data_IF_614384328614
#
_entry.id   IF_614384328614
#
_cell.length_a   1.000
_cell.length_b   1.000
_cell.length_c   1.000
_cell.angle_alpha   90.00
_cell.angle_beta   90.00
_cell.angle_gamma   90.00
#
_symmetry.space_group_name_H-M   'P 1'
#
loop_
_entity.id
_entity.type
_entity.pdbx_description
1 polymer ?
#
# COMPACT_ATOMS: atom_id res chain seq x y z
N UNK A 1 -15.56 7.18 -19.58
CA UNK A 1 -14.94 7.33 -18.24
C UNK A 1 -14.02 8.19 -17.99
N UNK A 2 -14.47 8.99 -17.46
CA UNK A 2 -13.39 10.16 -16.88
C UNK A 2 -13.02 10.32 -15.65
N UNK A 3 -12.08 10.25 -15.55
CA UNK A 3 -10.93 9.79 -14.43
C UNK A 3 -9.81 11.01 -14.24
N UNK A 4 -9.88 11.72 -12.76
CA UNK A 4 -8.80 12.89 -12.65
C UNK A 4 -8.01 12.61 -11.21
N UNK A 5 -6.37 12.55 -11.89
CA UNK A 5 -5.79 12.33 -11.32
C UNK A 5 -4.82 13.95 -9.84
N UNK A 6 -5.26 13.66 -9.13
CA UNK A 6 -4.70 14.87 -8.51
C UNK A 6 -2.97 14.19 -7.63
N UNK A 7 -2.31 15.12 -8.55
CA UNK A 7 -0.68 14.80 -8.58
C UNK A 7 -0.32 13.69 -9.54
N UNK A 8 -0.03 14.44 -10.49
CA UNK A 8 1.07 13.75 -11.45
C UNK A 8 1.99 13.75 -11.37
N UNK A 9 2.92 13.42 -10.34
CA UNK A 9 4.16 12.62 -9.93
C UNK A 9 4.60 11.12 -10.38
N UNK A 10 5.45 11.06 -10.00
CA UNK A 10 5.49 9.46 -10.03
C UNK A 10 4.02 7.94 -10.10
N UNK A 11 3.96 8.24 -9.16
CA UNK A 11 2.34 7.50 -8.53
C UNK A 11 0.94 7.74 -9.52
N UNK A 12 1.15 9.08 -9.67
CA UNK A 12 -0.14 9.24 -10.40
C UNK A 12 0.06 9.21 -11.71
N UNK A 13 1.50 8.97 -12.54
CA UNK A 13 2.11 8.36 -14.11
C UNK A 13 1.53 7.08 -13.99
N UNK A 14 1.95 6.07 -13.12
CA UNK A 14 1.88 5.09 -12.58
C UNK A 14 0.17 4.80 -13.11
N UNK A 15 -0.50 5.31 -12.25
CA UNK A 15 -2.03 5.30 -12.35
C UNK A 15 -2.56 5.78 -13.63
N UNK A 16 -2.19 6.70 -14.59
CA UNK A 16 -2.33 6.90 -15.86
C UNK A 16 -2.28 5.70 -16.83
N UNK A 17 -0.82 5.34 -16.89
CA UNK A 17 -0.82 4.24 -17.63
C UNK A 17 -1.57 2.75 -17.31
N UNK A 18 -1.87 2.67 -15.88
CA UNK A 18 -2.30 1.35 -15.15
C UNK A 18 -4.14 1.37 -16.16
N UNK A 19 -4.70 2.80 -15.94
CA UNK A 19 -6.12 3.09 -16.53
C UNK A 19 -5.87 3.35 -18.05
N UNK A 20 -5.02 3.31 -18.82
CA UNK A 20 -5.06 3.06 -20.06
C UNK A 20 -4.91 1.42 -20.52
N UNK A 21 -3.79 1.15 -19.66
CA UNK A 21 -4.44 -0.03 -19.98
C UNK A 21 -5.24 -1.13 -19.72
N UNK A 22 -6.18 -0.59 -18.79
CA UNK A 22 -7.24 -1.38 -18.46
C UNK A 22 -8.56 -0.90 -18.76
N UNK A 23 -7.97 0.15 -19.64
CA UNK A 23 -9.18 0.94 -20.63
C UNK A 23 -8.91 -0.19 -22.00
N UNK A 24 -8.29 -0.50 -22.66
CA UNK A 24 -7.72 -1.03 -23.83
C UNK A 24 -8.13 -2.70 -23.20
N UNK A 25 -8.13 -3.43 -21.72
CA UNK A 25 -8.36 -4.68 -21.98
C UNK A 25 -10.07 -4.95 -21.84
N UNK A 26 -10.58 -3.65 -20.83
CA UNK A 26 -12.23 -3.70 -20.62
C UNK A 26 -12.67 -3.01 -21.92
N UNK A 27 -12.34 -2.68 -22.79
CA UNK A 27 -13.48 -1.76 -23.71
C UNK A 27 -13.81 -0.66 -23.26
N UNK A 28 -13.65 -0.21 -22.22
CA UNK A 28 -14.41 0.94 -21.89
C UNK A 28 -13.28 2.55 -22.21
N UNK A 29 -14.09 3.05 -22.48
CA UNK A 29 -13.22 4.38 -22.93
C UNK A 29 -12.99 5.40 -21.66
N UNK A 30 -11.85 5.41 -21.76
CA UNK A 30 -11.69 6.40 -20.53
C UNK A 30 -10.48 8.03 -21.27
N UNK A 31 -11.08 8.87 -20.24
CA UNK A 31 -10.73 10.15 -20.77
C UNK A 31 -9.97 10.61 -19.06
N UNK A 32 -8.64 11.11 -18.87
CA UNK A 32 -7.98 11.39 -18.20
C UNK A 32 -7.57 13.18 -18.34
N UNK A 33 -7.64 13.82 -16.91
CA UNK A 33 -7.33 14.85 -16.59
C UNK A 33 -6.43 14.82 -15.76
N UNK A 34 -5.63 16.25 -14.97
CA UNK A 34 -5.14 16.14 -13.98
C UNK A 34 -4.93 17.49 -13.46
N UNK A 35 -4.83 17.51 -11.72
CA UNK A 35 -4.69 18.34 -10.88
C UNK A 35 -3.50 18.97 -10.55
N UNK A 36 -2.22 19.66 -10.14
CA UNK A 36 -1.29 19.86 -9.79
C UNK A 36 -0.86 21.04 -9.85
N UNK A 37 0.35 21.34 -9.28
CA UNK A 37 1.04 22.77 -9.22
C UNK A 37 1.32 23.30 -10.32
N UNK A 38 2.02 22.69 -11.21
CA UNK A 38 2.29 23.24 -12.17
C UNK A 38 1.86 21.95 -13.57
N UNK A 39 1.95 22.91 -14.45
CA UNK A 39 1.56 22.09 -15.93
C UNK A 39 2.98 20.98 -15.94
N UNK A 40 2.63 19.89 -16.86
CA UNK A 40 3.68 18.65 -16.67
C UNK A 40 3.65 18.81 -18.50
N UNK A 41 4.76 18.63 -19.27
CA UNK A 41 4.54 18.69 -21.18
C UNK A 41 3.84 16.78 -20.91
N UNK A 42 2.16 17.10 -20.87
CA UNK A 42 1.72 16.11 -21.37
C UNK A 42 0.29 16.51 -22.41
N UNK A 43 -0.48 16.01 -22.76
CA UNK A 43 -1.70 16.11 -23.84
C UNK A 43 -2.50 16.53 -23.21
N UNK A 44 -2.39 15.70 -21.70
CA UNK A 44 -3.56 15.89 -20.20
C UNK A 44 -4.01 17.28 -20.01
N UNK A 45 -5.47 16.69 -20.31
CA UNK A 45 -5.73 18.37 -19.31
C UNK A 45 -5.50 18.53 -18.54
N UNK A 46 -5.15 19.68 -17.98
CA UNK A 46 -4.23 20.21 -16.33
C UNK A 46 -5.38 20.97 -16.35
N UNK A 47 -5.43 21.09 -14.48
CA UNK A 47 -6.39 22.27 -14.06
C UNK A 47 -5.43 22.31 -12.48
N UNK A 48 -5.19 23.40 -12.36
CA UNK A 48 -4.36 24.32 -11.02
C UNK A 48 -5.14 23.88 -9.74
N UNK A 49 -6.47 23.89 -9.85
CA UNK A 49 -7.34 23.30 -8.73
C UNK A 49 -8.12 22.62 -8.72
N UNK A 50 -9.31 22.06 -7.48
CA UNK A 50 -9.51 20.18 -7.38
C UNK A 50 -10.78 20.75 -7.89
N UNK A 51 -11.19 21.95 -7.03
CA UNK A 51 -13.03 22.38 -7.06
C UNK A 51 -13.18 22.58 -9.11
N UNK A 52 -12.53 23.21 -9.79
CA UNK A 52 -12.34 23.71 -11.09
C UNK A 52 -12.20 22.57 -12.09
N UNK A 53 -11.48 21.25 -11.26
CA UNK A 53 -11.77 20.41 -11.86
C UNK A 53 -12.79 19.80 -11.83
N UNK A 54 -13.52 19.24 -10.36
CA UNK A 54 -14.76 18.52 -9.98
C UNK A 54 -15.83 19.09 -11.35
N UNK A 55 -15.78 20.42 -11.36
CA UNK A 55 -16.63 21.33 -12.43
C UNK A 55 -16.57 20.46 -13.59
N UNK A 56 -15.73 21.34 -14.10
CA UNK A 56 -15.23 21.64 -15.68
C UNK A 56 -15.33 20.15 -15.92
N UNK A 57 -14.34 19.21 -15.49
CA UNK A 57 -13.98 17.97 -15.70
C UNK A 57 -15.64 17.01 -15.52
N UNK A 58 -15.93 17.26 -14.23
CA UNK A 58 -17.29 16.32 -13.93
C UNK A 58 -16.55 14.58 -13.79
N UNK A 59 -15.68 14.22 -12.94
CA UNK A 59 -15.09 12.92 -13.29
C UNK A 59 -15.68 12.13 -12.15
N UNK A 60 -15.66 10.80 -12.92
CA UNK A 60 -16.60 9.12 -12.44
C UNK A 60 -15.41 8.91 -11.75
N UNK A 61 -14.15 9.64 -11.41
CA UNK A 61 -13.11 8.61 -10.43
C UNK A 61 -11.99 9.87 -10.32
N UNK A 62 -12.00 10.14 -8.61
CA UNK A 62 -10.77 10.87 -8.59
C UNK A 62 -9.73 9.64 -7.81
N UNK A 63 -8.24 9.95 -8.11
CA UNK A 63 -7.24 9.64 -7.75
C UNK A 63 -6.16 9.83 -6.93
N UNK A 64 -6.14 10.02 -5.83
CA UNK A 64 -5.32 11.18 -4.70
C UNK A 64 -4.23 10.23 -4.52
N UNK A 65 -2.83 10.98 -5.31
CA UNK A 65 -1.61 10.32 -5.69
C UNK A 65 -0.74 11.63 -5.58
N UNK A 66 -0.78 12.60 -4.57
CA UNK A 66 -0.14 13.62 -4.48
C UNK A 66 1.05 12.83 -3.01
N UNK A 67 2.13 13.64 -2.76
CA UNK A 67 2.95 12.93 -1.15
C UNK A 67 2.38 12.88 -0.18
N UNK A 68 2.34 11.72 1.15
CA UNK A 68 1.45 11.42 1.80
C UNK A 68 1.24 12.15 2.74
N UNK A 69 1.97 12.82 2.78
CA UNK A 69 1.92 14.19 4.14
C UNK A 69 0.92 15.34 3.67
N UNK A 70 0.23 15.12 2.72
CA UNK A 70 -0.65 15.79 1.74
C UNK A 70 -2.01 15.42 1.44
N UNK A 71 -2.09 14.09 1.96
CA UNK A 71 -3.25 13.17 1.20
C UNK A 71 -4.72 13.81 2.27
N UNK A 72 -4.25 14.19 3.45
CA UNK A 72 -5.62 14.68 4.06
C UNK A 72 -6.22 15.96 4.04
N UNK A 73 -5.28 16.99 3.26
CA UNK A 73 -5.99 18.05 2.98
C UNK A 73 -7.10 18.24 1.50
N UNK A 74 -6.14 17.26 0.59
CA UNK A 74 -6.31 17.07 -0.83
C UNK A 74 -8.17 16.17 -0.59
N UNK A 75 -8.09 15.08 0.32
CA UNK A 75 -9.04 14.57 0.49
C UNK A 75 -10.14 15.14 1.52
N UNK A 76 -10.06 16.18 2.18
CA UNK A 76 -11.07 17.01 2.51
C UNK A 76 -11.68 18.09 1.67
N UNK A 77 -10.87 18.46 0.50
CA UNK A 77 -10.98 19.21 -0.64
C UNK A 77 -12.10 18.24 -1.88
N UNK A 78 -12.88 16.85 -1.35
CA UNK A 78 -13.30 16.18 -2.59
C UNK A 78 -14.49 16.07 -1.46
N UNK A 79 -14.96 17.04 -0.46
CA UNK A 79 -16.52 16.73 0.09
C UNK A 79 -17.74 17.17 -0.46
N UNK A 80 -18.52 16.61 -0.88
CA UNK A 80 -20.12 16.80 -1.61
C UNK A 80 -19.52 15.67 -2.95
N UNK A 81 -18.05 15.17 -3.24
CA UNK A 81 -17.66 14.43 -3.91
C UNK A 81 -18.78 13.25 -3.99
N UNK A 82 -19.41 12.62 -5.14
CA UNK A 82 -20.20 11.55 -5.29
C UNK A 82 -19.69 10.32 -6.18
N UNK A 83 -18.70 10.45 -6.65
CA UNK A 83 -17.70 9.33 -7.66
C UNK A 83 -16.99 8.18 -6.63
N UNK A 84 -16.30 7.58 -7.56
CA UNK A 84 -15.54 7.16 -6.68
C UNK A 84 -14.10 7.55 -6.52
N UNK A 85 -13.46 7.12 -5.57
CA UNK A 85 -11.93 7.48 -4.73
C UNK A 85 -11.18 6.71 -4.59
N UNK A 86 -10.10 6.84 -5.43
CA UNK A 86 -8.57 5.92 -5.21
C UNK A 86 -8.24 6.64 -4.24
N UNK A 87 -7.18 6.26 -3.29
CA UNK A 87 -6.32 7.19 -2.59
C UNK A 87 -4.96 6.19 -2.27
N UNK A 88 -3.83 6.64 -3.14
CA UNK A 88 -2.81 6.44 -2.72
C UNK A 88 -2.51 6.01 -0.82
N UNK A 89 -1.43 5.19 -1.07
CA UNK A 89 -1.30 4.71 0.78
C UNK A 89 -0.14 5.90 1.27
N UNK A 90 -0.21 6.49 2.65
CA UNK A 90 -1.23 5.62 3.58
C UNK A 90 -2.34 7.05 3.47
N UNK A 91 -3.41 6.17 4.00
CA UNK A 91 -4.53 7.02 4.13
C UNK A 91 -4.34 8.89 4.43
N UNK A 92 -3.92 8.72 5.29
CA UNK A 92 -3.01 10.79 5.98
C UNK A 92 -1.85 10.22 6.52
N UNK A 93 -1.18 10.99 7.07
CA UNK A 93 0.07 11.06 7.99
C UNK A 93 -0.56 11.07 9.41
N UNK A 94 0.13 10.46 10.13
CA UNK A 94 -0.48 10.16 11.50
C UNK A 94 -1.29 11.39 12.67
N UNK A 95 -0.80 12.48 12.14
CA UNK A 95 -0.85 14.09 12.81
C UNK A 95 -2.55 14.38 12.69
N UNK A 96 -2.84 13.77 10.97
CA UNK A 96 -3.68 15.00 10.25
C UNK A 96 -5.17 14.29 11.30
N UNK A 97 -6.01 14.90 10.84
CA UNK A 97 -7.48 14.49 11.61
C UNK A 97 -8.06 13.46 10.24
N UNK A 98 -8.37 12.37 11.10
CA UNK A 98 -8.71 11.17 10.20
C UNK A 98 -10.29 11.54 10.63
N UNK A 99 -11.07 12.27 11.70
CA UNK A 99 -12.35 12.08 11.84
C UNK A 99 -12.78 13.91 10.40
N UNK A 100 -12.15 14.48 9.99
CA UNK A 100 -12.36 15.39 9.17
C UNK A 100 -12.62 14.83 7.60
N UNK A 101 -11.48 13.81 7.78
CA UNK A 101 -11.41 12.72 6.02
C UNK A 101 -12.52 11.75 6.05
N UNK A 102 -12.91 11.41 6.99
CA UNK A 102 -13.97 10.74 6.83
C UNK A 102 -15.07 11.37 6.49
N UNK A 103 -15.38 12.45 7.26
CA UNK A 103 -16.88 13.28 6.91
C UNK A 103 -16.41 14.02 5.31
N UNK A 104 -15.83 14.01 4.74
CA UNK A 104 -15.43 14.81 3.31
C UNK A 104 -16.06 13.46 2.70
N UNK A 105 -15.20 12.33 2.81
CA UNK A 105 -15.76 11.32 1.85
C UNK A 105 -16.98 10.41 2.27
N UNK A 106 -17.67 10.95 3.06
CA UNK A 106 -19.18 10.61 3.51
C UNK A 106 -20.02 9.75 2.27
N UNK A 107 -20.06 10.71 1.16
CA UNK A 107 -20.49 10.78 -0.12
C UNK A 107 -20.54 9.95 -1.29
N UNK A 108 -19.33 9.29 -1.05
CA UNK A 108 -18.49 9.33 -2.17
C UNK A 108 -19.27 7.43 -2.50
N UNK A 109 -19.67 7.09 -3.67
CA UNK A 109 -20.41 5.97 -4.34
C UNK A 109 -19.07 5.17 -4.39
N UNK A 110 -17.89 4.88 -3.60
CA UNK A 110 -16.86 3.93 -3.58
C UNK A 110 -15.65 4.10 -3.41
N UNK A 111 -14.97 3.99 -2.39
CA UNK A 111 -13.63 3.93 -2.08
C UNK A 111 -12.56 3.25 -2.05
N UNK A 112 -10.96 2.73 -2.87
CA UNK A 112 -10.29 2.08 -2.49
C UNK A 112 -9.22 3.05 -1.98
N UNK A 113 -8.38 2.46 -0.98
CA UNK A 113 -7.21 2.87 -0.50
C UNK A 113 -6.00 1.75 -1.58
N UNK A 114 -4.90 1.85 -1.79
CA UNK A 114 -4.33 1.47 -2.98
C UNK A 114 -3.35 0.66 -2.40
N UNK A 115 -3.82 -0.51 -1.54
CA UNK A 115 -3.14 -2.12 -0.99
C UNK A 115 -2.82 -2.94 -2.19
N UNK A 116 -1.88 -2.37 -3.22
CA UNK A 116 -1.70 -2.92 -3.85
C UNK A 116 -1.49 -4.84 -4.13
N UNK A 117 -0.89 -5.21 -2.68
CA UNK A 117 -0.20 -6.09 -2.57
C UNK A 117 -1.62 -7.55 -2.18
N UNK A 118 -2.57 -6.77 -2.06
CA UNK A 118 -4.20 -7.69 -2.40
C UNK A 118 -4.19 -8.14 -3.76
N UNK A 119 -3.96 -7.46 -4.96
CA UNK A 119 -3.80 -8.08 -5.82
C UNK A 119 -2.75 -9.30 -6.60
N UNK A 120 -1.53 -9.26 -5.24
CA UNK A 120 -0.80 -10.17 -6.08
C UNK A 120 -1.32 -11.79 -6.18
N UNK A 121 -1.31 -12.67 -7.52
CA UNK A 121 -1.31 -13.70 -7.42
C UNK A 121 -1.40 -14.85 -6.13
N UNK A 122 0.10 -14.30 -5.75
CA UNK A 122 0.93 -15.09 -4.37
C UNK A 122 0.13 -14.68 -2.91
N UNK A 123 -0.96 -13.97 -3.02
CA UNK A 123 -1.37 -13.34 -1.94
C UNK A 123 -2.49 -13.89 -2.17
N UNK A 124 -3.45 -13.93 -2.73
CA UNK A 124 -4.86 -14.58 -3.26
C UNK A 124 -4.74 -15.90 -2.90
N UNK A 125 -3.63 -16.60 -3.95
CA UNK A 125 -3.31 -18.26 -3.62
C UNK A 125 -3.50 -18.40 -1.56
N UNK A 126 -2.82 -17.59 -1.05
CA UNK A 126 -2.22 -18.01 -0.25
C UNK A 126 -3.98 -18.11 1.28
N UNK A 127 -4.34 -16.46 0.83
CA UNK A 127 -5.76 -16.43 1.36
C UNK A 127 -7.15 -17.94 1.29
N UNK A 128 -6.88 -18.05 -0.16
CA UNK A 128 -7.89 -19.14 -0.62
C UNK A 128 -7.70 -20.25 0.06
N UNK A 129 -6.01 -20.83 0.02
CA UNK A 129 -5.57 -21.68 0.82
C UNK A 129 -5.93 -21.96 2.57
N UNK A 130 -6.00 -21.12 2.96
CA UNK A 130 -6.23 -20.66 4.64
C UNK A 130 -8.10 -21.24 4.68
N UNK A 131 -8.67 -19.90 3.48
CA UNK A 131 -10.01 -20.10 3.95
C UNK A 131 -10.58 -21.62 3.44
N UNK A 132 -10.05 -22.09 2.78
CA UNK A 132 -10.31 -23.46 1.83
C UNK A 132 -10.24 -24.66 3.00
N UNK A 133 -8.97 -24.66 3.37
CA UNK A 133 -8.85 -25.95 4.82
C UNK A 133 -8.75 -25.18 6.18
N UNK A 134 -9.62 -24.28 6.55
CA UNK A 134 -9.50 -23.63 7.40
C UNK A 134 -8.36 -23.31 8.74
N UNK A 135 -7.57 -23.44 8.22
CA UNK A 135 -6.24 -23.36 8.92
C UNK A 135 -6.49 -21.70 9.61
N UNK A 136 -5.51 -21.43 11.02
CA UNK A 136 -5.87 -21.35 11.70
C UNK A 136 -4.58 -20.86 12.57
N UNK A 137 -4.30 -19.68 12.27
CA UNK A 137 -3.13 -19.04 12.29
C UNK A 137 -2.34 -18.95 14.21
N UNK A 138 -1.02 -19.62 14.11
CA UNK A 138 -0.56 -19.77 15.13
C UNK A 138 0.41 -18.29 15.87
N UNK A 139 1.14 -17.97 14.74
CA UNK A 139 2.02 -16.62 14.76
C UNK A 139 2.12 -16.06 13.09
N UNK A 140 2.59 -14.68 13.24
CA UNK A 140 3.21 -14.58 12.12
C UNK A 140 3.85 -13.60 12.04
N UNK A 141 4.87 -13.17 11.51
CA UNK A 141 5.84 -12.16 11.40
C UNK A 141 6.08 -11.60 10.08
N UNK A 142 6.73 -10.31 9.92
CA UNK A 142 7.07 -9.48 8.60
C UNK A 142 8.14 -8.44 8.79
N UNK A 143 8.87 -8.70 7.47
CA UNK A 143 10.16 -7.81 7.41
C UNK A 143 9.87 -6.92 6.06
N UNK A 144 9.53 -5.45 6.15
CA UNK A 144 8.95 -4.89 5.22
C UNK A 144 10.25 -3.60 5.18
N UNK A 145 11.30 -3.36 4.58
CA UNK A 145 12.44 -2.39 4.09
C UNK A 145 12.40 -2.19 2.69
N UNK A 146 12.97 -0.99 2.78
CA UNK A 146 13.91 -0.27 1.68
C UNK A 146 14.82 0.76 1.50
N UNK A 147 15.45 1.49 1.06
CA UNK A 147 16.28 2.83 0.99
C UNK A 147 15.42 3.50 0.62
N UNK A 148 15.54 4.80 1.43
CA UNK A 148 14.88 5.57 0.93
C UNK A 148 15.78 6.86 1.29
N UNK A 149 17.01 6.92 1.77
CA UNK A 149 18.07 8.15 2.60
C UNK A 149 18.03 8.57 0.55
N UNK A 150 17.88 10.00 1.56
CA UNK A 150 17.81 11.37 0.55
C UNK A 150 17.08 11.27 -0.24
N UNK A 151 15.87 10.22 -0.57
CA UNK A 151 14.93 10.90 -1.34
C UNK A 151 13.91 12.14 -0.94
N UNK A 152 14.14 12.77 -2.13
CA UNK A 152 13.70 14.44 -2.61
C UNK A 152 11.78 14.33 -2.15
N UNK A 153 11.36 13.36 -1.96
CA UNK A 153 9.99 13.37 -1.56
C UNK A 153 9.82 13.22 -0.27
N UNK A 154 9.12 14.57 0.10
CA UNK A 154 8.36 14.13 1.66
C UNK A 154 7.75 12.55 1.87
N UNK A 155 7.60 12.63 2.94
CA UNK A 155 7.10 11.54 3.70
C UNK A 155 6.63 11.92 5.17
N UNK A 156 5.45 10.73 5.11
CA UNK A 156 5.09 10.66 6.60
C UNK A 156 6.16 9.69 7.58
N UNK A 157 7.15 9.19 7.08
CA UNK A 157 7.89 8.18 7.89
C UNK A 157 7.54 6.52 7.56
N UNK A 158 8.06 5.49 8.16
CA UNK A 158 8.02 4.62 7.59
C UNK A 158 6.69 3.69 8.40
N UNK A 159 5.68 4.19 8.88
CA UNK A 159 4.36 4.11 8.80
C UNK A 159 4.00 3.82 7.48
N UNK A 160 4.13 4.84 6.38
CA UNK A 160 3.87 4.47 4.79
C UNK A 160 4.02 3.41 4.38
N UNK A 161 5.10 2.65 5.01
CA UNK A 161 5.82 1.38 4.00
C UNK A 161 5.19 0.09 5.29
N UNK A 162 4.91 0.11 6.44
CA UNK A 162 4.92 -0.78 7.66
C UNK A 162 3.21 -1.06 7.24
N UNK A 163 2.00 -0.44 6.68
CA UNK A 163 1.02 -0.36 5.82
C UNK A 163 0.22 -1.74 5.50
N UNK A 164 1.46 -1.93 4.14
CA UNK A 164 1.45 -3.17 3.21
C UNK A 164 1.31 -4.43 4.28
N UNK A 165 2.24 -5.13 5.03
CA UNK A 165 2.63 -5.76 6.04
C UNK A 165 0.87 -6.22 6.85
N UNK A 166 0.83 -4.64 7.91
CA UNK A 166 -0.27 -5.05 8.64
C UNK A 166 -2.05 -4.76 8.11
N UNK A 167 -1.91 -4.59 6.50
CA UNK A 167 -3.06 -5.23 5.54
C UNK A 167 -3.06 -6.22 5.38
N UNK A 168 -1.90 -7.18 5.10
CA UNK A 168 -2.04 -8.52 4.37
C UNK A 168 -2.32 -9.09 5.83
N UNK A 169 -1.63 -8.98 6.95
CA UNK A 169 -2.08 -10.20 8.28
C UNK A 169 -3.20 -10.25 8.15
N UNK A 170 -4.65 -9.14 8.58
CA UNK A 170 -5.38 -9.12 8.75
C UNK A 170 -6.25 -9.43 7.52
N UNK A 171 -5.99 -9.03 6.31
CA UNK A 171 -6.53 -9.02 5.03
C UNK A 171 -6.49 -10.72 4.90
N UNK A 172 -5.56 -11.95 4.80
CA UNK A 172 -5.59 -13.43 4.47
C UNK A 172 -6.05 -14.05 5.61
N UNK A 173 -5.78 -13.50 7.32
CA UNK A 173 -6.75 -14.06 7.96
C UNK A 173 -7.88 -13.35 9.03
N UNK A 174 -8.87 -13.08 8.05
CA UNK A 174 -9.79 -12.05 8.60
C UNK A 174 -10.48 -13.24 9.82
N UNK A 175 -10.97 -14.48 9.72
CA UNK A 175 -11.56 -14.88 10.55
C UNK A 175 -10.29 -14.93 12.00
N UNK A 176 -9.31 -14.61 12.00
CA UNK A 176 -8.48 -14.51 13.36
C UNK A 176 -8.82 -13.34 14.71
N UNK A 177 -9.73 -12.76 13.96
CA UNK A 177 -10.47 -11.07 14.51
C UNK A 177 -9.55 -9.46 14.05
N UNK A 178 -9.55 -8.93 15.00
CA UNK A 178 -8.58 -7.44 14.64
C UNK A 178 -7.39 -7.38 15.26
N UNK A 179 -6.36 -6.81 14.18
CA UNK A 179 -5.26 -6.79 14.84
C UNK A 179 -4.93 -5.13 15.49
N UNK A 180 -3.86 -5.48 16.38
CA UNK A 180 -4.31 -4.54 17.45
C UNK A 180 -2.70 -3.98 18.00
N UNK A 181 -2.18 -3.20 18.04
CA UNK A 181 -0.69 -2.74 18.59
C UNK A 181 -0.72 -3.15 20.29
N UNK A 182 0.64 -4.05 20.32
CA UNK A 182 0.98 -4.41 21.88
C UNK A 182 2.83 -3.67 21.94
N UNK A 183 2.94 -3.20 21.10
CA UNK A 183 4.44 -2.93 21.68
C UNK A 183 5.19 -2.18 20.72
N UNK A 184 5.76 -0.94 20.71
CA UNK A 184 6.37 -0.47 19.02
C UNK A 184 8.13 0.82 19.56
N UNK A 185 8.97 0.01 19.26
CA UNK A 185 10.48 0.67 18.95
C UNK A 185 11.08 1.01 18.00
N UNK A 186 11.36 2.03 17.86
CA UNK A 186 11.78 2.84 16.55
C UNK A 186 13.29 3.69 16.46
N UNK A 187 13.12 4.22 15.59
CA UNK A 187 14.59 5.44 15.25
C UNK A 187 13.86 6.11 14.45
N UNK A 188 14.19 7.38 14.75
CA UNK A 188 14.21 8.58 14.02
C UNK A 188 15.19 9.14 13.38
N UNK A 189 15.04 9.94 12.36
CA UNK A 189 16.30 10.70 11.93
C UNK A 189 16.10 11.63 10.57
N UNK A 190 16.92 11.81 9.68
CA UNK A 190 16.91 13.16 8.76
C UNK A 190 16.93 12.16 7.90
N UNK A 191 16.52 11.33 7.18
CA UNK A 191 16.72 10.45 6.50
C UNK A 191 15.87 11.10 5.20
N UNK A 192 14.94 12.02 5.54
CA UNK A 192 14.23 12.57 4.21
C UNK A 192 13.93 14.43 4.72
N UNK A 193 13.51 14.69 3.58
CA UNK A 193 13.13 16.21 3.36
C UNK A 193 12.13 16.54 4.32
N UNK A 194 11.73 15.68 4.78
CA UNK A 194 10.69 15.75 5.82
C UNK A 194 10.29 16.76 6.59
N UNK A 195 12.07 16.54 7.92
CA UNK A 195 12.43 16.90 8.84
C UNK A 195 13.50 16.53 9.52
N UNK A 196 14.22 16.37 10.46
CA UNK A 196 15.36 16.03 11.02
C UNK A 196 14.64 14.53 12.13
N UNK A 197 13.82 14.62 12.35
CA UNK A 197 13.31 13.28 13.49
C UNK A 197 11.90 12.61 12.49
N UNK A 198 11.63 12.15 11.46
CA UNK A 198 10.70 11.67 10.91
C UNK A 198 11.26 10.08 11.49
N UNK A 199 10.32 9.00 11.80
CA UNK A 199 10.11 7.96 12.09
C UNK A 199 10.54 6.83 10.88
N UNK A 200 11.86 6.61 10.76
CA UNK A 200 12.41 5.97 9.55
C UNK A 200 12.43 4.41 9.85
N UNK A 201 12.13 3.99 11.14
CA UNK A 201 12.49 2.19 11.22
C UNK A 201 11.63 1.55 12.52
N UNK A 202 10.99 1.31 12.71
CA UNK A 202 10.53 0.27 13.34
C UNK A 202 10.07 -1.32 13.47
N UNK A 203 10.51 -1.87 14.57
CA UNK A 203 9.96 -3.09 15.48
C UNK A 203 9.17 -3.10 16.04
N UNK A 204 8.26 -3.81 15.85
CA UNK A 204 6.35 -3.71 16.72
C UNK A 204 6.57 -5.32 17.24
N UNK A 205 5.42 -5.36 18.25
CA UNK A 205 4.88 -6.92 18.58
C UNK A 205 2.75 -6.03 18.04
N UNK A 206 2.32 -7.22 18.52
CA UNK A 206 0.67 -7.09 18.15
C UNK A 206 0.36 -8.06 18.15
N UNK A 207 -1.15 -8.18 18.11
CA UNK A 207 -1.85 -9.26 17.79
C UNK A 207 -3.12 -9.05 16.37
N UNK A 208 -3.19 -10.22 16.18
CA UNK A 208 -4.31 -10.75 14.98
C UNK A 208 -5.46 -11.84 16.09
N UNK A 209 -6.49 -11.14 16.69
CA UNK A 209 -7.04 -11.73 17.53
C UNK A 209 -6.39 -12.13 18.67
N UNK A 210 -5.99 -13.57 18.94
CA UNK A 210 -4.80 -14.43 19.93
C UNK A 210 -3.76 -14.49 19.22
N UNK A 211 -3.26 -14.54 17.68
CA UNK A 211 -2.34 -14.36 16.96
C UNK A 211 -1.28 -13.72 17.18
N UNK A 212 0.18 -14.21 18.30
CA UNK A 212 1.28 -13.03 18.08
C UNK A 212 1.81 -12.68 16.52
N UNK A 213 2.28 -11.62 16.77
CA UNK A 213 2.70 -10.44 15.42
C UNK A 213 4.17 -10.30 15.82
N UNK A 214 4.97 -10.35 15.14
CA UNK A 214 6.59 -9.69 15.29
C UNK A 214 6.83 -9.09 14.16
N UNK A 215 6.91 -7.78 13.97
CA UNK A 215 7.43 -7.10 12.48
C UNK A 215 7.89 -5.80 12.49
N UNK A 216 8.67 -5.80 11.08
CA UNK A 216 9.73 -5.03 11.05
C UNK A 216 9.71 -4.76 10.06
N UNK A 217 9.63 -2.96 10.17
CA UNK A 217 9.73 -2.01 8.53
C UNK A 217 10.72 -1.03 8.95
N UNK A 218 11.19 -0.83 7.43
CA UNK A 218 12.38 0.53 7.73
C UNK A 218 12.47 1.45 6.09
N UNK A 219 12.54 2.26 6.06
CA UNK A 219 13.29 3.16 4.93
C UNK A 219 14.49 3.66 4.81
N UNK A 220 15.28 2.85 5.89
CA UNK A 220 16.60 3.03 5.90
C UNK A 220 17.34 1.77 5.88
N UNK A 221 16.53 0.44 5.27
CA UNK A 221 17.23 -0.64 5.33
C UNK A 221 17.58 -0.70 3.70
N UNK A 222 19.24 -1.18 4.02
CA UNK A 222 20.54 -1.45 2.94
C UNK A 222 19.88 -2.56 1.99
N UNK A 223 18.99 -3.28 2.38
CA UNK A 223 18.02 -4.48 1.07
C UNK A 223 16.97 -3.99 0.49
N UNK A 224 16.48 -4.10 -0.45
CA UNK A 224 15.01 -4.07 -0.27
C UNK A 224 14.54 -5.79 0.23
N UNK A 225 13.74 -5.79 0.75
CA UNK A 225 12.99 -7.14 1.61
C UNK A 225 11.59 -7.05 2.13
N UNK A 226 10.82 -8.06 1.35
CA UNK A 226 9.23 -7.45 1.86
C UNK A 226 8.93 -9.22 1.93
N UNK A 227 8.53 -9.59 3.19
CA UNK A 227 7.94 -10.90 3.44
C UNK A 227 7.06 -10.48 4.21
N UNK A 228 6.14 -11.46 4.39
CA UNK A 228 5.54 -11.91 5.11
C UNK A 228 5.16 -13.46 5.39
N UNK A 229 5.45 -14.17 6.72
CA UNK A 229 5.61 -15.49 7.49
C UNK A 229 4.55 -15.82 7.91
N UNK A 230 3.36 -16.57 8.21
CA UNK A 230 2.15 -17.38 8.85
C UNK A 230 3.10 -18.51 9.35
N UNK A 231 2.60 -19.25 10.41
CA UNK A 231 2.31 -20.69 11.12
C UNK A 231 1.59 -20.76 11.51
N UNK A 232 0.42 -21.82 10.70
CA UNK A 232 -0.54 -22.33 11.11
C UNK A 232 -0.94 -23.59 11.79
N UNK A 233 -2.37 -24.01 11.82
CA UNK A 233 -2.40 -25.19 12.38
C UNK A 233 -3.75 -25.46 12.01
N UNK A 234 -3.40 -26.93 11.14
CA UNK A 234 -5.00 -27.75 10.16
C UNK A 234 -5.90 -28.04 11.72
N UNK A 235 -6.89 -28.99 11.08
CA UNK A 235 -8.32 -29.61 11.79
C UNK A 235 -7.83 -31.05 12.50
N UNK A 236 -6.25 -31.40 11.73
CA UNK A 236 -5.23 -32.50 12.57
C UNK A 236 -4.11 -31.81 13.46
N UNK A 237 -4.08 -30.51 14.33
CA UNK A 237 -3.42 -30.08 14.72
C UNK A 237 -1.86 -29.80 14.04
N UNK A 238 -1.81 -30.25 12.52
CA UNK A 238 -0.54 -30.04 11.98
C UNK A 238 0.13 -28.81 11.67
N UNK A 239 1.19 -28.34 12.09
CA UNK A 239 2.07 -27.38 11.84
C UNK A 239 2.13 -27.07 10.43
N UNK A 240 1.74 -26.23 9.52
CA UNK A 240 2.08 -25.66 8.38
C UNK A 240 2.45 -24.29 8.75
N UNK A 241 3.41 -23.98 7.82
CA UNK A 241 4.67 -22.69 7.07
C UNK A 241 4.00 -22.35 6.35
N UNK A 242 3.83 -20.59 6.11
CA UNK A 242 3.52 -20.19 4.77
C UNK A 242 4.79 -19.00 4.56
N UNK A 243 5.06 -18.54 3.93
CA UNK A 243 5.84 -17.34 3.31
C UNK A 243 5.60 -16.81 2.16
N UNK A 244 5.28 -15.33 2.15
CA UNK A 244 5.41 -14.21 1.31
C UNK A 244 6.08 -13.44 0.87
N UNK A 245 6.71 -13.31 -0.15
CA UNK A 245 8.26 -12.64 -0.59
C UNK A 245 7.50 -12.14 -1.84
N UNK A 246 7.65 -10.42 -1.40
CA UNK A 246 6.95 -9.71 -2.67
C UNK A 246 8.43 -8.59 -3.46
N UNK A 247 7.66 -8.39 -4.52
CA UNK A 247 8.98 -7.43 -5.61
C UNK A 247 10.16 -7.76 -5.61
N UNK A 248 10.63 -9.50 -5.45
CA UNK A 248 12.13 -9.51 -5.61
C UNK A 248 11.98 -10.97 -6.35
N UNK A 249 12.45 -10.79 -7.64
CA UNK A 249 14.11 -9.55 -7.55
C UNK A 249 13.73 -8.62 -8.49
N UNK A 250 12.34 -8.44 -8.74
CA UNK A 250 12.00 -6.81 -9.36
C UNK A 250 10.61 -6.74 -8.55
N UNK A 251 10.23 -5.39 -9.25
CA UNK A 251 8.70 -5.19 -9.21
C UNK A 251 7.62 -5.86 -9.95
N UNK A 252 6.60 -6.41 -8.82
CA UNK A 252 5.26 -7.45 -8.84
C UNK A 252 5.97 -8.76 -9.19
N UNK A 253 7.37 -9.47 -9.06
CA UNK A 253 7.91 -10.56 -8.59
C UNK A 253 7.15 -11.00 -7.68
N UNK A 254 6.78 -12.06 -7.06
CA UNK A 254 6.30 -12.51 -5.96
C UNK A 254 6.15 -13.82 -5.72
N UNK A 255 6.27 -14.26 -4.62
CA UNK A 255 6.83 -15.62 -4.19
C UNK A 255 5.72 -16.37 -3.15
N UNK A 256 4.59 -17.40 -3.36
CA UNK A 256 4.27 -18.00 -2.09
C UNK A 256 4.71 -19.35 -2.13
N UNK A 257 5.20 -19.46 -0.85
CA UNK A 257 5.71 -21.00 -0.17
C UNK A 257 4.98 -21.69 0.79
N UNK A 258 4.12 -22.54 0.53
CA UNK A 258 3.33 -23.80 1.56
C UNK A 258 4.08 -24.83 1.96
N UNK A 259 4.53 -24.88 2.69
CA UNK A 259 5.31 -26.28 3.49
C UNK A 259 4.88 -26.75 5.50
N UNK A 260 5.16 -28.23 5.04
CA UNK A 260 5.42 -28.47 6.41
C UNK A 260 6.19 -29.38 6.98
N UNK A 261 6.73 -29.87 8.23
CA UNK A 261 7.83 -30.74 8.38
C UNK A 261 7.03 -32.15 8.93
N UNK A 262 7.51 -33.34 8.02
CA UNK A 262 7.33 -34.49 7.79
C UNK A 262 7.60 -35.24 9.21
N UNK A 263 7.67 -36.68 9.36
CA UNK A 263 7.61 -37.21 10.49
C UNK A 263 9.32 -37.38 11.06
N UNK A 264 10.18 -37.51 9.64
CA UNK A 264 11.52 -37.29 9.68
C UNK A 264 12.46 -36.15 9.79
N UNK A 265 11.49 -35.25 9.93
CA UNK A 265 11.92 -33.62 9.85
C UNK A 265 12.36 -33.18 8.01
N UNK A 266 11.90 -33.96 7.40
CA UNK A 266 12.24 -33.00 5.93
C UNK A 266 10.81 -32.25 5.42
N UNK A 267 11.07 -31.22 5.18
CA UNK A 267 10.34 -30.15 4.08
C UNK A 267 9.74 -30.94 3.44
N UNK A 268 8.21 -31.09 3.57
CA UNK A 268 7.00 -31.27 2.79
C UNK A 268 6.45 -30.18 2.18
N UNK A 269 6.83 -29.53 0.53
CA UNK A 269 6.22 -28.46 0.19
C UNK A 269 4.54 -28.72 -0.28
N UNK A 270 3.81 -28.13 -0.01
CA UNK A 270 2.64 -28.35 -0.06
C UNK A 270 2.29 -27.81 -1.42
N UNK A 271 2.94 -26.10 -1.87
CA UNK A 271 2.85 -25.45 -2.65
C UNK A 271 4.06 -24.30 -2.73
N UNK A 272 4.16 -24.22 -4.00
CA UNK A 272 5.22 -23.33 -4.47
C UNK A 272 4.47 -22.49 -6.13
N UNK A 273 4.68 -21.06 -5.53
CA UNK A 273 3.76 -20.77 -6.60
C UNK A 273 4.75 -18.99 -7.04
N UNK A 274 5.26 -19.10 -8.29
CA UNK A 274 5.96 -17.60 -8.22
C UNK A 274 4.92 -17.28 -9.52
N UNK A 275 5.58 -15.62 -9.59
CA UNK A 275 4.85 -14.80 -10.15
C UNK A 275 5.66 -13.70 -10.46
N UNK A 276 5.68 -13.69 -12.02
CA UNK A 276 6.84 -13.11 -12.59
C UNK A 276 5.81 -12.20 -14.04
N UNK A 277 5.56 -11.39 -14.03
CA UNK A 277 4.51 -10.43 -15.24
C UNK A 277 5.83 -10.04 -15.70
N UNK A 278 5.53 -10.21 -17.05
CA UNK A 278 5.99 -10.52 -18.49
C UNK A 278 5.52 -9.54 -19.64
N UNK A 279 4.60 -8.95 -19.15
CA UNK A 279 3.59 -7.97 -20.25
C UNK A 279 4.08 -6.67 -20.57
N UNK A 280 4.41 -6.15 -21.87
CA UNK A 280 4.83 -5.20 -22.22
C UNK A 280 4.34 -3.80 -21.88
N UNK A 281 5.06 -3.02 -21.45
CA UNK A 281 4.38 -1.92 -20.74
C UNK A 281 3.80 -1.67 -19.79
N UNK A 282 3.58 -3.00 -18.64
CA UNK A 282 2.86 -3.20 -17.51
C UNK A 282 4.13 -3.30 -16.20
N UNK A 283 5.97 -2.86 -16.99
CA UNK A 283 6.78 -3.11 -15.99
C UNK A 283 6.52 -2.65 -14.64
N UNK A 284 6.21 -2.87 -13.70
CA UNK A 284 5.64 -2.27 -12.38
C UNK A 284 4.68 -1.78 -11.79
N UNK A 285 3.33 -2.62 -13.06
CA UNK A 285 2.09 -2.05 -12.97
C UNK A 285 1.05 -3.34 -13.12
N UNK A 286 1.81 -4.24 -12.82
CA UNK A 286 0.53 -5.78 -13.00
C UNK A 286 -0.05 -5.59 -11.89
N UNK A 287 -0.06 -5.63 -10.65
CA UNK A 287 -0.87 -5.34 -9.84
C UNK A 287 -2.01 -4.39 -9.96
N UNK A 288 -1.20 -2.88 -9.80
CA UNK A 288 -1.92 -1.90 -10.31
C UNK A 288 -2.89 -1.66 -11.41
N UNK A 289 -2.13 -2.57 -12.41
CA UNK A 289 -3.07 -2.27 -13.62
C UNK A 289 -4.88 -3.62 -13.35
N UNK A 290 -4.70 -4.55 -12.46
CA UNK A 290 -5.51 -5.50 -12.06
C UNK A 290 -6.73 -4.82 -11.13
N UNK A 291 -6.04 -3.48 -9.89
CA UNK A 291 -6.89 -3.05 -9.51
C UNK A 291 -7.58 -2.30 -10.02
N UNK A 292 -6.92 -1.33 -11.25
CA UNK A 292 -7.99 -0.36 -11.88
C UNK A 292 -8.45 -0.81 -12.74
N UNK A 293 -8.65 -2.04 -13.06
CA UNK A 293 -9.60 -2.55 -14.19
C UNK A 293 -10.60 -3.05 -13.39
N UNK A 294 -10.62 -3.41 -11.93
CA UNK A 294 -12.01 -4.06 -11.38
C UNK A 294 -12.19 -2.63 -10.70
N UNK A 295 -11.60 -0.78 -10.27
CA UNK A 295 -12.83 -0.04 -10.38
C UNK A 295 -13.00 0.12 -11.65
N UNK A 296 -12.35 -0.29 -12.88
CA UNK A 296 -13.03 0.04 -13.83
C UNK A 296 -14.56 -0.60 -14.38
N UNK A 297 -14.76 -1.38 -14.45
CA UNK A 297 -15.55 -3.02 -14.02
C UNK A 297 -16.65 -2.71 -13.05
N UNK A 298 -16.30 -2.03 -11.55
CA UNK A 298 -17.12 -1.81 -10.61
C UNK A 298 -18.11 -0.40 -11.13
N UNK A 299 -17.22 0.69 -11.21
CA UNK A 299 -18.12 1.89 -11.87
C UNK A 299 -18.75 1.73 -13.00
N UNK A 300 -18.50 0.89 -13.95
CA UNK A 300 -19.22 0.80 -15.16
C UNK A 300 -20.73 0.53 -15.12
N UNK A 301 -20.22 -1.06 -14.77
CA UNK A 301 -20.83 -2.60 -14.34
C UNK A 301 -21.43 -2.98 -12.84
N UNK A 302 -21.09 -2.04 -11.84
CA UNK A 302 -21.53 -2.53 -10.43
C UNK A 302 -20.85 -3.93 -10.62
N UNK A 303 -20.28 -4.88 -11.23
CA UNK A 303 -19.46 -6.04 -10.61
C UNK A 303 -18.59 -5.52 -9.32
N UNK A 304 -18.69 -6.63 -8.40
CA UNK A 304 -18.42 -6.86 -7.11
C UNK A 304 -16.86 -7.08 -7.55
N UNK A 305 -15.84 -6.50 -7.11
CA UNK A 305 -13.97 -6.35 -6.97
C UNK A 305 -14.04 -7.57 -6.32
N UNK A 306 -12.67 -8.62 -6.93
CA UNK A 306 -12.57 -9.89 -6.33
C UNK A 306 -10.49 -9.74 -6.68
N UNK A 307 -10.41 -9.20 -6.06
CA UNK A 307 -10.43 -8.95 -4.49
C UNK A 307 -11.21 -7.81 -3.82
N UNK A 308 -11.69 -7.90 -2.81
CA UNK A 308 -12.96 -6.94 -2.28
C UNK A 308 -11.70 -5.67 -2.13
N UNK A 309 -12.28 -4.55 -2.35
CA UNK A 309 -11.56 -3.30 -2.48
C UNK A 309 -11.26 -3.11 -0.70
N UNK A 310 -9.98 -2.59 -0.50
CA UNK A 310 -9.46 -1.69 0.88
C UNK A 310 -10.90 -0.60 1.27
N UNK A 311 -12.12 -0.69 1.56
CA UNK A 311 -12.63 -0.32 1.90
C UNK A 311 -12.48 1.75 2.76
N UNK A 312 -12.81 2.41 2.79
CA UNK A 312 -13.20 3.71 3.87
C UNK A 312 -12.79 3.08 5.12
N UNK A 313 -14.12 2.16 5.42
CA UNK A 313 -13.88 2.28 7.05
C UNK A 313 -12.62 1.19 7.29
N UNK A 314 -12.38 -0.06 6.53
CA UNK A 314 -11.12 -0.44 6.48
C UNK A 314 -9.55 0.31 6.32
N UNK A 315 -9.59 1.33 5.71
CA UNK A 315 -8.93 2.14 5.36
C UNK A 315 -8.66 2.95 6.76
N UNK A 316 -9.55 3.34 7.10
CA UNK A 316 -9.92 4.34 8.76
C UNK A 316 -9.42 3.93 9.73
N UNK A 317 -9.81 2.11 9.84
CA UNK A 317 -8.97 1.87 10.95
C UNK A 317 -7.72 1.14 10.76
N UNK A 318 -7.05 0.94 9.96
CA UNK A 318 -5.73 0.43 8.85
C UNK A 318 -5.14 2.31 10.09
N UNK A 319 -5.59 2.97 9.34
CA UNK A 319 -4.86 4.29 9.43
C UNK A 319 -4.97 4.95 11.08
N UNK A 320 -5.78 4.20 11.56
CA UNK A 320 -5.60 4.26 13.20
C UNK A 320 -4.49 3.58 13.93
N UNK A 321 -4.32 2.45 13.42
CA UNK A 321 -3.98 1.65 13.78
C UNK A 321 -2.00 2.06 13.20
N UNK A 322 -1.92 2.78 12.53
CA UNK A 322 -0.76 3.64 12.05
C UNK A 322 -0.67 4.65 12.82
N UNK A 323 -1.31 5.30 13.09
CA UNK A 323 -0.92 6.42 14.17
C UNK A 323 -1.32 6.06 15.24
N UNK A 324 -1.50 5.19 16.20
CA UNK A 324 -0.95 4.53 17.21
C UNK A 324 0.42 4.13 16.77
N UNK A 325 1.08 3.31 16.21
CA UNK A 325 2.26 3.36 15.96
C UNK A 325 2.90 4.05 16.34
N UNK A 326 2.75 5.27 15.09
CA UNK A 326 3.54 6.67 14.88
C UNK A 326 4.00 6.65 16.72
N UNK A 327 2.57 6.91 17.31
CA UNK A 327 2.68 7.68 19.15
C UNK A 327 3.11 6.84 19.95
N UNK A 328 2.78 5.75 19.81
CA UNK A 328 3.79 4.61 21.30
C UNK A 328 5.36 4.15 20.65
N UNK A 329 5.74 4.47 19.63
CA UNK A 329 6.82 4.01 19.14
C UNK A 329 8.29 4.79 20.01
N UNK A 330 8.72 4.32 20.70
CA UNK A 330 10.07 4.44 22.16
C UNK A 330 10.83 4.11 20.89
N UNK A 331 11.57 5.95 20.77
CA UNK A 331 12.34 6.46 20.34
C UNK A 331 13.93 6.61 21.22
N UNK A 332 15.17 6.59 20.81
CA UNK A 332 16.37 7.54 21.44
C UNK A 332 16.37 8.88 20.58
N UNK A 333 17.37 9.00 20.82
CA UNK A 333 17.70 10.80 20.08
C UNK A 333 17.68 10.42 18.46
N UNK A 334 17.03 11.16 17.78
CA UNK A 334 17.76 10.84 16.41
C UNK A 334 18.91 10.76 15.62
N UNK A 335 18.67 9.74 14.92
CA UNK A 335 20.21 9.91 14.02
C UNK A 335 20.21 10.38 13.18
N UNK A 336 21.52 10.84 12.44
CA UNK A 336 21.92 11.63 11.83
C UNK A 336 22.38 11.12 10.57
N UNK A 337 22.15 11.39 9.54
CA UNK A 337 22.55 10.54 7.99
C UNK A 337 23.04 12.06 7.27
N UNK A 338 22.62 12.97 7.48
CA UNK A 338 23.10 14.45 7.02
C UNK A 338 24.07 15.12 7.85
N UNK A 339 25.33 14.64 8.13
CA UNK A 339 26.43 15.93 8.42
C UNK A 339 26.91 17.38 7.88
N UNK A 340 26.50 17.75 6.76
CA UNK A 340 26.61 18.66 6.10
C UNK A 340 25.36 19.57 5.98
N UNK A 341 26.02 20.87 5.62
CA UNK A 341 25.29 22.37 5.65
C UNK A 341 23.81 21.78 4.49
N UNK A 342 24.77 20.65 3.65
CA UNK A 342 23.27 20.67 2.46
C UNK A 342 23.23 18.73 2.33
N UNK A 343 21.98 18.39 2.14
CA UNK A 343 22.14 17.17 1.76
C UNK A 343 21.94 17.11 -0.15
N UNK A 344 22.43 15.66 0.19
CA UNK A 344 22.91 14.88 -1.11
C UNK A 344 21.98 14.20 -1.49
N UNK A 345 20.80 14.92 -2.69
CA UNK A 345 19.34 14.08 -2.75
C UNK A 345 19.48 13.30 -4.19
N UNK A 346 18.99 11.93 -3.64
CA UNK A 346 18.64 11.53 -5.31
C UNK A 346 17.97 12.59 -6.39
N UNK A 347 18.63 11.81 -7.57
CA UNK A 347 18.05 12.80 -8.74
C UNK A 347 16.27 12.71 -9.19
N UNK A 348 15.72 13.61 -9.38
CA UNK A 348 14.12 13.22 -9.80
C UNK A 348 14.48 12.52 -10.70
N UNK A 349 15.01 12.69 -11.44
CA UNK A 349 15.26 11.48 -13.00
C UNK A 349 15.67 10.06 -12.52
N UNK A 350 16.11 9.91 -11.28
CA UNK A 350 16.65 8.64 -10.90
C UNK A 350 15.28 7.43 -11.06
N UNK A 351 15.68 6.35 -11.62
CA UNK A 351 14.53 5.13 -11.70
C UNK A 351 13.94 4.83 -10.03
N UNK A 352 12.73 5.44 -9.49
CA UNK A 352 12.81 5.00 -8.31
C UNK A 352 12.12 3.48 -7.22
N UNK A 353 12.35 2.55 -8.98
CA UNK A 353 12.92 1.27 -8.79
C UNK A 353 13.88 0.66 -8.22
N UNK A 354 14.95 1.81 -8.39
CA UNK A 354 16.57 1.79 -7.64
C UNK A 354 16.32 1.92 -6.61
N UNK A 355 15.66 2.31 -5.48
CA UNK A 355 15.24 2.62 -4.04
C UNK A 355 15.52 1.34 -3.13
N UNK A 356 16.74 0.08 -3.47
CA UNK A 356 16.76 -1.28 -3.28
C UNK A 356 15.56 -2.18 -4.12
#
# INVERSE_FOLDING_TARGET
MKVLIIGLGYAGDRFRRAFEHAASQTGVSVSIAYVGRQQKPTALRYFNRIDGALQDFNPDIVVVSVNDISHASVLCELAGYEGFVICEKPLTAPADDLASVGAALAQVRGFALNLIERYSDATQALRDWVARHGWQPVRASFYWGKDRLNDYRPTCGVTSEAIHALDLLGWICPAAGPLRLTDAIGIRSDFSVSGDAVLDTVQLSATLGDTPIAGYSSFVSVVRQRTVDFTFVDHEDQLIHARLTFDTPRWDHDHLRIWMRDTDGSELVLHDLRVSPVQPGLETLSKLSKFCQQVLQWVTRRQPPAPRFASLDESLDLQRLLNELEHRARTPAPARYNHGATRSLLAESSDLEVLG
#
